data_IF_758121286112
#
_entry.id   IF_758121286112
#
_cell.length_a   1.000
_cell.length_b   1.000
_cell.length_c   1.000
_cell.angle_alpha   90.00
_cell.angle_beta   90.00
_cell.angle_gamma   90.00
#
_symmetry.space_group_name_H-M   'P 1'
#
loop_
_entity.id
_entity.type
_entity.pdbx_description
1 polymer ?
#
# COMPACT_ATOMS: atom_id res chain seq x y z
N UNK A 1 10.13 -1.19 6.03
CA UNK A 1 9.18 -0.15 4.86
C UNK A 1 8.43 0.79 5.38
N UNK A 2 9.17 2.13 5.25
CA UNK A 2 8.57 3.26 5.40
C UNK A 2 7.25 3.34 4.70
N UNK A 3 5.77 3.67 5.27
CA UNK A 3 5.00 4.44 3.96
C UNK A 3 4.81 5.63 4.39
N UNK A 4 5.18 6.27 3.23
CA UNK A 4 4.98 8.15 3.63
C UNK A 4 3.56 8.79 2.52
N UNK A 5 3.01 9.06 3.54
CA UNK A 5 1.99 9.85 2.67
C UNK A 5 2.16 11.32 2.38
N UNK A 6 2.07 11.21 1.07
CA UNK A 6 2.70 12.81 0.13
C UNK A 6 1.91 13.97 -0.21
N UNK A 7 0.26 13.24 -0.36
CA UNK A 7 -0.79 13.62 -0.88
C UNK A 7 -2.04 12.90 0.02
N UNK A 8 -3.09 13.93 0.37
CA UNK A 8 -4.26 13.15 0.69
C UNK A 8 -5.43 13.29 -0.55
N UNK A 9 -5.56 14.34 -1.38
CA UNK A 9 -6.11 14.22 -2.36
C UNK A 9 -6.18 13.29 -3.38
N UNK A 10 -7.47 12.68 -3.94
CA UNK A 10 -7.14 11.80 -4.95
C UNK A 10 -8.72 11.69 -5.78
N UNK A 11 -8.18 11.45 -6.97
CA UNK A 11 -8.82 11.72 -7.86
C UNK A 11 -10.06 10.81 -8.49
N UNK A 12 -10.18 9.15 -7.60
CA UNK A 12 -10.77 8.01 -7.63
C UNK A 12 -11.76 8.37 -6.10
N UNK A 13 -11.58 9.34 -5.61
CA UNK A 13 -12.37 8.99 -4.12
C UNK A 13 -13.85 9.03 -4.88
N UNK A 14 -14.44 8.45 -3.67
CA UNK A 14 -15.91 7.85 -3.97
C UNK A 14 -16.19 7.73 -5.70
N UNK A 15 -15.62 7.14 -5.94
CA UNK A 15 -15.70 6.44 -7.47
C UNK A 15 -15.66 4.53 -7.22
N UNK A 16 -16.48 3.99 -7.84
CA UNK A 16 -16.64 2.88 -8.32
C UNK A 16 -15.95 1.86 -6.64
N UNK A 17 -14.64 1.23 -7.69
CA UNK A 17 -13.90 0.23 -6.25
C UNK A 17 -12.79 1.32 -4.99
N UNK A 18 -13.35 2.19 -5.20
CA UNK A 18 -13.15 3.33 -4.01
C UNK A 18 -13.70 3.61 -3.32
N UNK A 19 -15.11 3.15 -3.24
CA UNK A 19 -16.28 3.77 -2.38
C UNK A 19 -15.70 4.02 -0.98
N UNK A 20 -15.35 2.89 -0.09
CA UNK A 20 -15.17 3.12 1.21
C UNK A 20 -13.10 3.04 1.30
N UNK A 21 -12.92 4.26 0.80
CA UNK A 21 -11.62 4.42 0.81
C UNK A 21 -11.01 4.85 2.37
N UNK A 22 -10.30 3.96 3.40
CA UNK A 22 -9.96 3.87 4.38
C UNK A 22 -8.96 5.82 4.47
N UNK A 23 -8.28 5.63 3.39
CA UNK A 23 -7.27 7.10 3.39
C UNK A 23 -8.12 8.44 3.53
N UNK A 24 -9.31 8.13 3.26
CA UNK A 24 -9.97 9.21 3.10
C UNK A 24 -11.10 9.55 4.44
N UNK A 25 -11.39 8.69 5.61
CA UNK A 25 -12.38 8.81 6.09
C UNK A 25 -11.58 9.82 7.23
N UNK A 26 -10.09 9.30 7.61
CA UNK A 26 -9.68 10.69 8.56
C UNK A 26 -8.81 12.14 7.76
N UNK A 27 -9.30 12.17 6.58
CA UNK A 27 -8.83 13.28 5.76
C UNK A 27 -10.21 14.19 5.64
N UNK A 28 -11.32 13.84 6.17
CA UNK A 28 -12.43 15.02 6.11
C UNK A 28 -11.89 15.60 7.29
N UNK A 29 -10.96 15.43 8.26
CA UNK A 29 -11.05 16.15 9.74
C UNK A 29 -9.81 16.93 9.35
N UNK A 30 -9.18 16.50 8.12
CA UNK A 30 -7.55 17.74 7.57
C UNK A 30 -8.11 18.98 6.77
N UNK A 31 -7.32 20.01 7.30
CA UNK A 31 -7.57 20.75 6.24
C UNK A 31 -7.03 20.81 4.70
N UNK A 32 -7.55 21.78 4.48
CA UNK A 32 -7.48 21.37 3.05
C UNK A 32 -6.21 21.87 2.86
N UNK A 33 -5.60 22.73 3.16
CA UNK A 33 -4.15 23.19 2.91
C UNK A 33 -3.07 22.46 3.60
N UNK A 34 -3.13 21.62 4.69
CA UNK A 34 -2.90 20.54 4.61
C UNK A 34 -2.34 18.86 3.84
N UNK A 35 -3.21 19.14 3.02
CA UNK A 35 -3.06 18.11 1.80
C UNK A 35 -2.10 17.94 1.72
N UNK A 36 -1.13 18.28 1.43
CA UNK A 36 -0.26 18.81 0.49
C UNK A 36 1.23 18.53 0.97
N UNK A 37 1.92 17.20 1.46
CA UNK A 37 3.01 17.65 2.43
C UNK A 37 4.36 18.65 1.18
N UNK A 38 4.50 19.40 1.75
CA UNK A 38 5.86 20.76 1.25
C UNK A 38 6.86 20.32 1.46
N UNK A 39 7.94 20.46 0.19
CA UNK A 39 9.26 19.93 0.48
C UNK A 39 10.01 20.61 1.86
N UNK A 40 9.61 21.39 2.07
CA UNK A 40 10.29 21.52 4.14
C UNK A 40 9.68 20.48 4.84
N UNK A 41 8.67 20.18 4.93
CA UNK A 41 8.03 18.90 5.61
C UNK A 41 8.76 17.87 4.88
N UNK A 42 9.00 17.34 3.77
CA UNK A 42 9.92 16.52 3.52
C UNK A 42 11.20 16.62 3.92
N UNK A 43 11.65 17.56 3.81
CA UNK A 43 13.11 17.65 4.25
C UNK A 43 13.12 17.26 5.97
N UNK A 44 12.73 18.18 6.85
CA UNK A 44 12.73 17.90 8.02
C UNK A 44 12.36 16.41 8.65
N UNK A 45 11.28 15.56 7.87
CA UNK A 45 11.32 14.42 8.11
C UNK A 45 11.95 13.27 7.66
N UNK A 46 12.63 13.46 6.49
CA UNK A 46 13.90 12.85 6.07
C UNK A 46 15.29 12.92 6.53
N UNK A 47 15.34 14.13 7.34
CA UNK A 47 16.40 14.39 8.28
C UNK A 47 16.02 13.36 9.82
N UNK A 48 14.89 13.33 10.05
CA UNK A 48 14.45 12.62 11.52
C UNK A 48 14.20 11.16 11.18
N UNK A 49 14.38 10.70 10.08
CA UNK A 49 14.39 9.38 9.54
C UNK A 49 15.87 8.78 10.06
N UNK A 50 16.90 9.57 9.38
CA UNK A 50 18.21 9.36 9.51
C UNK A 50 18.68 9.20 11.07
N UNK A 51 18.24 10.04 11.65
CA UNK A 51 18.66 10.17 13.28
C UNK A 51 17.87 9.25 13.77
N UNK A 52 16.98 8.66 14.03
CA UNK A 52 15.89 7.81 14.57
C UNK A 52 16.43 6.31 13.78
N UNK A 53 17.08 5.16 14.71
CA UNK A 53 17.70 3.96 14.17
C UNK A 53 16.76 3.04 13.50
N UNK A 54 15.57 3.18 14.14
CA UNK A 54 14.55 2.25 13.32
C UNK A 54 14.22 2.47 12.95
N UNK A 55 13.51 3.68 12.46
CA UNK A 55 13.29 4.56 11.32
C UNK A 55 13.86 4.62 10.05
N UNK A 56 15.44 4.62 10.22
CA UNK A 56 16.82 4.73 9.60
C UNK A 56 16.93 3.06 9.04
N UNK A 57 16.24 2.05 9.61
CA UNK A 57 16.44 0.45 9.22
C UNK A 57 15.17 0.58 8.92
N UNK A 58 14.32 0.33 8.74
CA UNK A 58 12.89 0.69 7.96
C UNK A 58 13.65 1.62 6.57
N UNK A 59 13.61 2.52 6.56
CA UNK A 59 13.60 3.56 5.28
C UNK A 59 15.09 2.91 4.31
N UNK A 60 16.07 2.06 5.02
CA UNK A 60 17.02 1.39 4.34
C UNK A 60 16.45 0.06 3.60
N UNK A 61 15.37 -0.69 4.19
CA UNK A 61 14.53 -0.95 3.17
C UNK A 61 13.73 -0.61 2.01
N UNK A 62 12.79 -0.06 2.03
CA UNK A 62 12.19 0.83 1.26
C UNK A 62 11.81 2.05 1.75
N UNK A 63 11.10 3.10 0.92
CA UNK A 63 10.72 4.32 1.49
C UNK A 63 9.56 4.51 -0.02
N UNK A 64 8.40 4.46 1.14
CA UNK A 64 7.02 4.04 -0.63
C UNK A 64 6.39 5.56 -0.27
N UNK A 65 6.19 6.21 -1.23
CA UNK A 65 5.46 7.59 -1.33
C UNK A 65 4.37 7.44 -1.70
N UNK A 66 3.10 7.41 -1.24
CA UNK A 66 1.59 7.37 -1.14
C UNK A 66 1.20 8.26 -0.91
N UNK A 67 -0.50 7.55 -0.67
CA UNK A 67 -1.63 8.70 -0.08
C UNK A 67 -2.90 8.40 -0.51
N UNK A 68 -3.64 9.35 -1.22
CA UNK A 68 -4.57 9.64 -1.95
C UNK A 68 -4.57 9.50 -3.30
N UNK A 69 -4.08 10.26 -4.23
CA UNK A 69 -2.74 9.85 -5.02
C UNK A 69 -2.09 11.17 -4.98
N UNK A 70 -0.26 10.32 -5.18
CA UNK A 70 0.88 11.03 -5.06
C UNK A 70 1.00 12.02 -6.60
N UNK A 71 0.40 11.81 -7.26
CA UNK A 71 1.22 12.55 -8.30
C UNK A 71 0.18 13.75 -8.65
N UNK A 72 -0.86 13.96 -7.63
CA UNK A 72 -1.53 15.05 -7.67
C UNK A 72 -0.82 16.50 -6.84
N UNK A 73 0.32 15.91 -5.76
CA UNK A 73 1.11 16.60 -5.47
C UNK A 73 2.08 17.37 -6.12
N UNK A 74 1.97 18.59 -6.32
CA UNK A 74 2.73 19.71 -6.82
C UNK A 74 4.49 19.57 -6.97
N UNK A 75 4.89 18.86 -5.81
CA UNK A 75 6.17 19.42 -5.06
C UNK A 75 6.84 17.43 -5.25
N UNK A 76 6.15 16.66 -6.16
CA UNK A 76 6.38 15.36 -5.58
C UNK A 76 7.50 15.04 -6.52
N UNK A 77 8.35 15.42 -7.43
CA UNK A 77 9.37 15.10 -7.78
C UNK A 77 10.62 15.61 -6.76
N UNK A 78 10.12 16.63 -6.56
CA UNK A 78 10.62 17.44 -5.55
C UNK A 78 11.56 16.92 -4.01
N UNK A 79 9.95 16.38 -3.66
CA UNK A 79 9.91 15.18 -2.48
C UNK A 79 10.67 14.21 -2.71
N UNK A 80 10.38 13.20 -4.03
CA UNK A 80 11.01 12.14 -4.07
C UNK A 80 12.25 12.34 -4.01
N UNK A 81 13.29 13.00 -4.85
CA UNK A 81 14.73 13.37 -4.48
C UNK A 81 15.05 13.99 -2.91
N UNK A 82 14.50 14.38 -2.38
CA UNK A 82 14.54 14.70 -1.01
C UNK A 82 14.63 13.23 -0.09
N UNK A 83 13.98 12.29 -0.24
CA UNK A 83 13.99 11.29 0.51
C UNK A 83 14.41 10.09 -0.74
N UNK A 84 15.20 10.38 -1.41
CA UNK A 84 16.48 9.57 -2.02
C UNK A 84 17.74 9.50 -1.12
N UNK A 85 17.81 11.31 -0.29
CA UNK A 85 18.60 11.30 0.29
C UNK A 85 18.56 10.09 1.56
N UNK A 86 17.66 9.96 2.01
CA UNK A 86 17.51 8.90 2.81
C UNK A 86 17.02 7.71 3.27
N UNK A 87 17.20 6.89 1.91
CA UNK A 87 16.66 5.62 0.96
C UNK A 87 17.46 5.37 -0.14
N UNK A 88 18.13 4.11 -0.17
CA UNK A 88 18.74 3.76 -1.33
C UNK A 88 17.47 3.09 -2.56
N UNK A 89 16.09 2.88 -1.65
CA UNK A 89 14.94 2.05 -2.88
C UNK A 89 13.98 3.68 -2.15
N UNK A 90 13.65 4.09 -2.97
CA UNK A 90 12.16 4.96 -3.43
C UNK A 90 11.37 4.81 -4.18
N UNK A 91 9.87 4.15 -3.57
CA UNK A 91 9.23 4.08 -4.97
C UNK A 91 7.84 4.87 -4.16
N UNK A 92 6.98 5.37 -5.50
CA UNK A 92 6.01 5.82 -5.86
C UNK A 92 4.65 4.92 -6.15
N UNK A 93 3.60 4.92 -5.33
CA UNK A 93 2.37 4.60 -6.02
C UNK A 93 1.57 5.18 -6.56
N UNK A 94 1.02 5.38 -7.58
CA UNK A 94 0.18 5.81 -8.77
C UNK A 94 -1.43 4.73 -9.10
N UNK A 95 -2.61 5.83 -8.86
CA UNK A 95 -3.57 4.63 -9.75
C UNK A 95 -3.27 5.27 -10.96
N UNK A 96 -2.01 5.57 -12.05
CA UNK A 96 -2.33 5.93 -13.21
C UNK A 96 -3.57 6.45 -14.35
N UNK A 97 -4.61 7.06 -13.21
CA UNK A 97 -5.51 7.66 -14.48
C UNK A 97 -5.46 8.64 -14.49
N UNK A 98 -4.44 9.26 -15.15
CA UNK A 98 -4.32 10.30 -16.02
C UNK A 98 -4.83 10.70 -17.47
N UNK A 99 -5.35 11.63 -17.70
CA UNK A 99 -5.98 11.88 -18.88
C UNK A 99 -5.27 12.02 -20.43
N UNK A 100 -3.87 12.15 -20.29
CA UNK A 100 -2.68 12.16 -21.23
C UNK A 100 -1.35 12.07 -20.88
N UNK A 101 -0.76 11.88 -22.09
CA UNK A 101 0.84 11.74 -21.94
C UNK A 101 1.40 13.18 -21.90
N UNK A 102 0.88 14.37 -22.11
CA UNK A 102 0.74 15.62 -21.89
C UNK A 102 0.72 16.40 -20.51
N UNK A 103 -0.53 15.40 -19.59
CA UNK A 103 -0.92 15.60 -18.12
C UNK A 103 0.47 15.98 -17.55
N UNK A 104 0.62 17.78 -16.37
CA UNK A 104 1.64 17.08 -15.82
C UNK A 104 1.71 16.59 -14.46
N UNK A 105 0.69 15.32 -14.16
CA UNK A 105 0.97 14.66 -13.11
C UNK A 105 2.03 13.42 -14.27
N UNK A 106 1.79 12.89 -15.20
CA UNK A 106 2.70 12.06 -16.26
C UNK A 106 3.95 12.34 -16.61
N UNK A 107 4.04 13.61 -16.99
CA UNK A 107 5.43 14.09 -17.03
C UNK A 107 6.27 14.16 -15.64
N UNK A 108 5.30 14.30 -14.14
CA UNK A 108 6.22 14.32 -12.61
C UNK A 108 6.70 12.96 -12.78
N UNK A 109 5.55 11.66 -12.98
CA UNK A 109 5.97 10.44 -12.95
C UNK A 109 7.06 10.42 -14.23
N UNK A 110 7.34 10.57 -15.18
CA UNK A 110 8.11 10.65 -15.89
C UNK A 110 9.74 10.82 -14.92
N UNK A 111 9.26 12.13 -14.75
CA UNK A 111 10.58 12.83 -13.94
C UNK A 111 10.99 11.45 -12.89
N UNK A 112 10.16 11.25 -12.05
CA UNK A 112 10.37 10.19 -11.32
C UNK A 112 11.16 9.29 -11.46
N UNK A 113 10.65 8.60 -12.72
CA UNK A 113 11.72 7.28 -13.11
C UNK A 113 13.06 7.74 -13.53
N UNK A 114 13.10 9.01 -14.47
CA UNK A 114 14.01 9.21 -15.21
C UNK A 114 15.47 9.92 -13.67
N UNK A 115 15.09 9.81 -12.38
CA UNK A 115 16.16 10.12 -11.69
C UNK A 115 16.31 8.38 -10.57
N UNK A 116 15.54 7.82 -11.53
CA UNK A 116 16.11 6.28 -10.70
C UNK A 116 15.14 5.89 -10.19
N UNK A 117 13.93 6.46 -9.78
CA UNK A 117 12.59 6.10 -8.82
C UNK A 117 11.59 4.73 -9.86
N UNK A 118 10.94 4.21 -8.52
CA UNK A 118 10.07 2.72 -9.30
C UNK A 118 9.08 3.50 -9.22
N UNK A 119 8.17 3.40 -9.78
CA UNK A 119 6.87 3.88 -9.95
C UNK A 119 5.94 2.48 -9.92
N UNK A 120 5.19 2.30 -9.09
CA UNK A 120 4.36 0.97 -8.72
C UNK A 120 3.00 1.59 -8.81
N UNK A 121 1.58 0.84 -9.58
CA UNK A 121 0.79 1.18 -9.81
C UNK A 121 -0.24 0.05 -8.96
N UNK A 122 -1.67 0.81 -9.13
CA UNK A 122 -2.80 0.12 -8.55
C UNK A 122 -3.44 -0.23 -9.88
N UNK A 123 -4.05 -1.77 -9.94
CA UNK A 123 -4.96 -1.83 -11.09
C UNK A 123 -6.86 -1.47 -10.59
N UNK A 124 -7.21 -1.37 -11.52
CA UNK A 124 -8.56 -0.74 -11.54
C UNK A 124 -9.76 -0.58 -12.93
N UNK A 125 -10.48 -2.47 -12.78
CA UNK A 125 -11.04 -2.70 -14.03
C UNK A 125 -11.48 -1.33 -15.06
N UNK A 126 -12.45 -0.32 -13.74
CA UNK A 126 -13.46 0.44 -14.67
C UNK A 126 -12.38 1.63 -14.78
N UNK A 127 -10.86 2.29 -14.67
CA UNK A 127 -10.22 2.78 -15.35
C UNK A 127 -9.51 2.57 -16.46
N UNK A 128 -8.86 1.32 -16.42
CA UNK A 128 -8.17 0.16 -17.56
C UNK A 128 -8.00 0.68 -18.67
N UNK A 129 -9.05 0.58 -19.65
CA UNK A 129 -8.93 1.06 -20.86
C UNK A 129 -9.02 2.69 -21.25
N UNK A 130 -9.58 2.89 -20.59
CA UNK A 130 -9.05 4.61 -21.23
C UNK A 130 -7.97 5.12 -20.35
N UNK A 131 -7.57 4.78 -19.24
CA UNK A 131 -6.49 5.35 -18.61
C UNK A 131 -5.09 4.78 -18.76
N UNK A 132 -5.64 3.68 -18.09
CA UNK A 132 -4.17 2.66 -17.62
C UNK A 132 -3.49 1.57 -18.41
N UNK A 133 -4.12 1.21 -19.31
CA UNK A 133 -3.99 0.38 -20.47
C UNK A 133 -2.80 0.89 -21.22
N UNK A 134 -2.73 2.51 -22.23
CA UNK A 134 -2.02 3.23 -22.69
C UNK A 134 -0.41 3.37 -21.64
N UNK A 135 -1.01 3.94 -20.76
CA UNK A 135 0.23 4.68 -20.39
C UNK A 135 0.99 3.20 -19.14
N UNK A 136 0.54 2.24 -18.85
CA UNK A 136 1.05 1.18 -18.18
C UNK A 136 2.02 0.86 -19.50
N UNK A 137 1.90 0.22 -20.24
CA UNK A 137 2.79 0.14 -21.60
C UNK A 137 3.99 0.91 -21.93
N UNK A 138 3.61 2.25 -21.36
CA UNK A 138 4.47 3.35 -21.96
C UNK A 138 5.39 3.21 -20.30
N UNK A 139 4.81 3.46 -19.41
CA UNK A 139 5.84 3.17 -17.68
C UNK A 139 6.73 1.89 -17.89
N UNK A 140 6.00 0.97 -18.49
CA UNK A 140 7.18 -0.34 -18.80
C UNK A 140 8.24 -0.02 -19.83
N UNK A 141 8.05 0.57 -20.96
CA UNK A 141 9.16 1.13 -21.75
C UNK A 141 10.41 2.38 -20.84
N UNK A 142 10.10 2.88 -19.73
CA UNK A 142 10.83 3.97 -19.20
C UNK A 142 11.63 3.15 -17.84
N UNK A 143 11.11 2.57 -17.16
CA UNK A 143 11.46 1.36 -16.01
C UNK A 143 11.77 0.28 -15.68
N UNK A 144 12.93 -0.24 -15.22
CA UNK A 144 13.02 -1.49 -15.25
C UNK A 144 12.69 -2.65 -13.83
N UNK A 145 11.79 -1.77 -13.14
CA UNK A 145 11.52 -2.84 -12.43
C UNK A 145 9.84 -2.01 -12.14
N UNK A 146 9.07 -3.04 -11.58
CA UNK A 146 7.56 -2.59 -10.81
C UNK A 146 6.66 -3.50 -10.52
N UNK A 147 5.83 -2.72 -9.66
CA UNK A 147 4.93 -4.07 -8.78
C UNK A 147 3.28 -3.35 -9.54
N UNK A 148 2.58 -4.48 -9.71
CA UNK A 148 1.46 -4.10 -10.00
C UNK A 148 0.28 -4.11 -8.88
N UNK A 149 -0.06 -3.68 -7.78
CA UNK A 149 -1.10 -3.99 -6.89
C UNK A 149 -2.38 -4.41 -7.30
N UNK A 150 -3.01 -5.68 -6.85
CA UNK A 150 -4.19 -5.68 -7.78
C UNK A 150 -5.02 -5.61 -6.43
N UNK A 151 -6.23 -4.66 -5.85
CA UNK A 151 -6.69 -4.43 -5.15
C UNK A 151 -8.51 -5.50 -5.09
N UNK A 152 -8.68 -5.91 -4.23
CA UNK A 152 -9.71 -6.69 -4.80
C UNK A 152 -11.08 -7.10 -3.74
N UNK A 153 -12.21 -6.97 -3.71
CA UNK A 153 -13.86 -6.86 -2.84
C UNK A 153 -13.91 -8.22 -2.60
N UNK A 154 -13.77 -9.56 -3.53
CA UNK A 154 -14.06 -10.18 -3.94
C UNK A 154 -13.36 -11.42 -4.95
N UNK A 155 -13.76 -12.68 -4.65
CA UNK A 155 -12.86 -13.42 -5.92
C UNK A 155 -13.27 -13.12 -6.90
N UNK A 156 -14.57 -13.00 -7.95
CA UNK A 156 -15.00 -12.65 -8.59
C UNK A 156 -14.35 -11.14 -9.37
N UNK A 157 -14.37 -10.47 -8.74
CA UNK A 157 -13.33 -9.03 -9.29
C UNK A 157 -11.82 -9.49 -9.01
N UNK A 158 -11.40 -10.49 -8.37
CA UNK A 158 -10.10 -10.31 -8.40
C UNK A 158 -9.86 -11.43 -9.84
N UNK A 159 -10.34 -12.33 -9.86
CA UNK A 159 -10.82 -13.14 -11.38
C UNK A 159 -11.13 -12.15 -12.82
N UNK A 160 -11.91 -11.36 -12.67
CA UNK A 160 -11.81 -10.30 -13.81
C UNK A 160 -10.51 -9.51 -13.55
N UNK A 161 -9.76 -9.18 -13.08
CA UNK A 161 -8.52 -8.47 -12.99
C UNK A 161 -7.66 -9.23 -13.40
N UNK A 162 -7.03 -10.31 -13.34
CA UNK A 162 -6.24 -10.94 -13.63
C UNK A 162 -6.22 -11.70 -14.90
N UNK A 163 -7.36 -11.88 -15.75
CA UNK A 163 -7.67 -11.74 -16.81
C UNK A 163 -7.27 -10.70 -17.53
N UNK A 164 -7.97 -9.31 -17.34
CA UNK A 164 -7.48 -8.35 -18.04
C UNK A 164 -5.48 -8.16 -17.40
N UNK A 165 -5.02 -8.08 -16.90
CA UNK A 165 -4.14 -8.82 -17.12
C UNK A 165 -3.11 -9.64 -18.17
N UNK A 166 -3.47 -10.74 -17.85
CA UNK A 166 -3.73 -11.60 -18.75
C UNK A 166 -3.68 -11.80 -20.47
N UNK A 167 -4.39 -10.90 -20.45
CA UNK A 167 -4.62 -10.40 -21.90
C UNK A 167 -4.11 -9.20 -22.51
N UNK A 168 -3.48 -8.56 -21.20
CA UNK A 168 -2.67 -7.50 -21.83
C UNK A 168 -1.25 -8.14 -22.19
N UNK A 169 -1.03 -8.94 -21.53
CA UNK A 169 0.69 -9.48 -21.69
C UNK A 169 0.64 -10.66 -23.14
N UNK A 170 -0.22 -10.66 -22.45
CA UNK A 170 -0.15 -12.29 -23.77
C UNK A 170 -0.26 -11.37 -25.39
N UNK A 171 -0.45 -9.68 -25.32
CA UNK A 171 -0.58 -9.11 -26.68
C UNK A 171 0.83 -8.69 -26.98
N UNK A 172 1.76 -7.95 -25.51
CA UNK A 172 2.70 -7.03 -25.60
C UNK A 172 3.87 -8.11 -25.90
N UNK A 173 3.77 -9.77 -26.26
CA UNK A 173 4.85 -10.40 -26.63
C UNK A 173 5.11 -11.60 -26.13
N UNK A 174 6.23 -12.56 -26.43
CA UNK A 174 6.43 -13.89 -25.88
C UNK A 174 7.67 -13.54 -24.87
N UNK A 175 8.27 -12.48 -23.95
CA UNK A 175 8.54 -12.27 -23.38
C UNK A 175 8.19 -11.92 -21.85
N UNK A 176 6.96 -11.96 -22.17
CA UNK A 176 5.69 -12.15 -20.85
C UNK A 176 5.14 -13.34 -20.34
N UNK A 177 5.63 -14.56 -20.95
CA UNK A 177 5.40 -15.78 -21.37
C UNK A 177 4.80 -16.33 -19.53
N UNK A 178 5.76 -16.01 -18.89
CA UNK A 178 6.55 -16.93 -17.75
C UNK A 178 5.24 -15.75 -16.89
N UNK A 179 5.16 -14.75 -17.02
CA UNK A 179 3.94 -13.74 -15.92
C UNK A 179 2.26 -14.12 -16.70
N UNK A 180 2.20 -14.39 -18.03
CA UNK A 180 0.76 -15.09 -18.66
C UNK A 180 0.91 -16.53 -18.15
N UNK A 181 2.01 -17.29 -17.87
CA UNK A 181 1.58 -18.33 -17.69
C UNK A 181 0.74 -18.47 -15.63
N UNK A 182 2.20 -17.52 -14.89
CA UNK A 182 1.88 -17.29 -13.79
C UNK A 182 0.12 -17.18 -13.54
N UNK A 183 -0.31 -15.84 -14.39
CA UNK A 183 -1.83 -15.30 -13.84
C UNK A 183 -2.84 -16.40 -14.20
N UNK A 184 -2.56 -17.47 -15.75
CA UNK A 184 -3.36 -18.32 -16.44
C UNK A 184 -3.44 -19.08 -14.66
N UNK A 185 -2.48 -19.84 -14.19
CA UNK A 185 -2.60 -21.24 -13.33
C UNK A 185 -3.46 -20.35 -12.19
N UNK A 186 -3.08 -19.18 -12.09
CA UNK A 186 -4.08 -18.53 -10.42
C UNK A 186 -5.16 -18.37 -10.91
N UNK A 187 -5.44 -17.82 -12.39
CA UNK A 187 -7.03 -17.22 -12.73
C UNK A 187 -8.12 -18.61 -12.42
N UNK A 188 -7.42 -20.36 -13.39
CA UNK A 188 -7.77 -21.41 -12.65
C UNK A 188 -8.16 -21.44 -11.06
N UNK A 189 -6.94 -21.35 -10.35
CA UNK A 189 -7.01 -21.55 -8.83
C UNK A 189 -7.94 -20.67 -8.29
N UNK A 190 -8.41 -19.56 -8.28
CA UNK A 190 -9.68 -18.56 -8.27
C UNK A 190 -10.76 -19.27 -8.94
N UNK A 191 -11.08 -19.29 -10.58
CA UNK A 191 -12.22 -20.30 -10.87
C UNK A 191 -12.87 -21.37 -9.90
N UNK A 192 -11.43 -21.93 -9.34
CA UNK A 192 -12.00 -23.38 -8.17
C UNK A 192 -12.08 -23.06 -7.38
N UNK A 193 -11.84 -22.06 -6.57
CA UNK A 193 -12.31 -21.68 -5.25
C UNK A 193 -13.57 -21.09 -5.56
N UNK A 194 -14.00 -20.07 -6.57
CA UNK A 194 -15.60 -19.56 -6.70
C UNK A 194 -16.82 -20.43 -7.17
N UNK A 195 -16.40 -21.49 -7.37
CA UNK A 195 -17.51 -23.16 -7.47
C UNK A 195 -16.84 -24.07 -6.19
N UNK A 196 -16.18 -23.85 -5.45
CA UNK A 196 -15.81 -25.18 -4.82
C UNK A 196 -15.93 -24.97 -3.30
N UNK A 197 -15.21 -23.68 -2.86
CA UNK A 197 -14.55 -23.47 -1.56
C UNK A 197 -14.72 -21.99 -1.93
N UNK A 198 -15.49 -20.96 -1.89
CA UNK A 198 -15.39 -19.63 -1.62
C UNK A 198 -14.73 -19.14 -0.02
N UNK A 199 -14.66 -19.71 0.63
CA UNK A 199 -14.80 -19.12 2.14
C UNK A 199 -13.43 -19.42 2.82
N UNK A 200 -12.17 -20.66 2.19
CA UNK A 200 -11.26 -21.02 3.33
C UNK A 200 -9.69 -20.79 2.70
N UNK A 201 -9.44 -20.34 1.47
CA UNK A 201 -7.74 -20.52 1.16
C UNK A 201 -7.40 -19.74 1.12
N UNK A 202 -6.57 -19.29 2.70
CA UNK A 202 -5.44 -18.71 2.55
C UNK A 202 -4.81 -18.26 1.45
N UNK A 203 -4.39 -19.42 1.33
CA UNK A 203 -3.17 -19.15 -0.17
C UNK A 203 -3.21 -18.31 -0.53
N UNK A 204 -4.29 -17.71 -1.21
CA UNK A 204 -4.80 -16.88 -2.45
C UNK A 204 -4.01 -15.17 -1.71
N UNK A 205 -4.33 -15.20 -0.25
CA UNK A 205 -3.52 -13.93 -0.08
C UNK A 205 -2.24 -13.99 0.29
N UNK A 206 -1.44 -15.03 -0.01
CA UNK A 206 0.16 -15.09 0.47
C UNK A 206 0.54 -15.41 -0.69
N UNK A 207 -0.12 -15.33 -2.26
CA UNK A 207 0.63 -15.62 -3.28
C UNK A 207 1.38 -13.93 -4.03
N UNK A 208 2.18 -13.62 -3.57
CA UNK A 208 3.08 -13.04 -4.85
C UNK A 208 3.86 -13.33 -5.65
N UNK A 209 3.51 -13.02 -6.76
CA UNK A 209 3.92 -12.90 -7.99
C UNK A 209 5.95 -12.28 -7.57
N UNK A 210 6.72 -12.81 -6.88
CA UNK A 210 7.63 -12.27 -6.41
C UNK A 210 8.53 -11.82 -7.82
N UNK A 211 8.87 -10.69 -7.95
CA UNK A 211 10.01 -10.02 -8.93
C UNK A 211 10.29 -10.66 -10.48
N UNK A 212 9.60 -11.48 -11.18
CA UNK A 212 9.56 -11.98 -12.18
C UNK A 212 10.64 -11.74 -13.56
N UNK A 213 11.72 -11.91 -14.11
CA UNK A 213 12.28 -11.53 -14.71
C UNK A 213 11.50 -11.62 -16.42
N UNK A 214 11.25 -10.60 -16.84
CA UNK A 214 10.59 -10.29 -18.29
C UNK A 214 11.49 -10.09 -19.11
N UNK A 215 11.46 -10.26 -20.04
CA UNK A 215 12.28 -9.30 -21.65
C UNK A 215 11.63 -8.63 -22.54
N UNK A 216 11.63 -7.40 -22.19
CA UNK A 216 10.55 -6.48 -22.73
C UNK A 216 10.96 -5.20 -23.54
N UNK A 217 10.32 -4.88 -24.50
CA UNK A 217 10.94 -3.81 -25.59
C UNK A 217 12.53 -3.60 -25.45
N UNK A 218 13.02 -4.19 -25.68
CA UNK A 218 14.78 -4.58 -25.91
C UNK A 218 15.55 -4.60 -24.33
N UNK A 219 14.62 -4.55 -23.32
CA UNK A 219 15.28 -4.27 -21.66
C UNK A 219 14.65 -5.47 -20.76
N UNK A 220 15.63 -5.77 -20.08
CA UNK A 220 15.47 -6.53 -18.89
C UNK A 220 14.23 -5.80 -18.31
N UNK A 221 13.44 -6.51 -17.54
CA UNK A 221 12.07 -5.78 -16.86
C UNK A 221 11.96 -6.51 -15.65
N UNK A 222 11.90 -6.14 -14.81
CA UNK A 222 11.25 -6.96 -13.32
C UNK A 222 10.21 -6.78 -12.91
N UNK A 223 9.29 -7.48 -12.92
CA UNK A 223 7.74 -7.21 -12.54
C UNK A 223 7.23 -8.13 -11.27
N UNK A 224 6.80 -7.26 -10.26
CA UNK A 224 6.20 -7.95 -9.39
C UNK A 224 4.41 -8.13 -9.52
N UNK A 225 3.82 -8.96 -8.84
CA UNK A 225 2.09 -8.65 -8.40
C UNK A 225 2.00 -8.93 -7.39
N UNK A 226 0.97 -7.75 -6.16
CA UNK A 226 0.64 -7.88 -5.01
C UNK A 226 -0.45 -8.11 -5.38
N UNK A 227 -0.98 -8.74 -4.47
CA UNK A 227 -2.38 -8.71 -4.02
C UNK A 227 -3.06 -8.41 -2.60
N UNK A 228 -3.87 -7.61 -2.92
CA UNK A 228 -4.23 -6.52 -2.16
C UNK A 228 -5.81 -6.57 -1.68
N UNK A 229 -6.63 -7.40 -0.88
CA UNK A 229 -7.34 -7.83 -0.32
C UNK A 229 -8.41 -6.10 0.07
N UNK A 230 -9.17 -5.66 -0.25
CA UNK A 230 -10.27 -4.65 -0.02
C UNK A 230 -10.96 -4.64 1.47
N UNK A 231 -10.67 -3.84 2.00
CA UNK A 231 -11.36 -3.68 3.72
C UNK A 231 -12.31 -2.57 3.94
N UNK A 232 -13.38 -2.85 4.33
CA UNK A 232 -14.28 -1.88 4.42
C UNK A 232 -14.36 -1.67 6.25
N UNK A 233 -14.47 -0.42 6.18
CA UNK A 233 -14.53 0.69 7.78
C UNK A 233 -15.66 0.56 8.38
N UNK A 234 -16.58 0.18 8.94
CA UNK A 234 -17.64 0.66 9.62
C UNK A 234 -17.28 1.90 10.39
N UNK A 235 -18.78 2.55 11.05
CA UNK A 235 -18.27 3.80 11.84
C UNK A 235 -17.89 3.74 12.62
N UNK A 236 -17.35 2.65 13.58
CA UNK A 236 -17.06 2.05 14.77
C UNK A 236 -15.36 2.16 14.06
N UNK A 237 -15.25 2.10 13.21
CA UNK A 237 -13.51 2.12 12.62
C UNK A 237 -13.04 0.74 12.66
N UNK A 238 -13.79 -0.51 12.84
CA UNK A 238 -13.94 -1.94 12.87
C UNK A 238 -13.65 -2.04 11.56
N UNK A 239 -12.55 -3.05 10.84
CA UNK A 239 -12.65 -3.12 9.80
C UNK A 239 -12.96 -4.73 9.39
N UNK A 240 -13.91 -5.00 8.40
CA UNK A 240 -14.12 -6.27 7.69
C UNK A 240 -13.89 -6.65 6.39
N UNK A 241 -13.19 -7.70 6.01
CA UNK A 241 -13.23 -7.93 4.64
C UNK A 241 -14.45 -7.15 3.79
N UNK A 242 -14.11 -6.46 2.91
CA UNK A 242 -15.63 -6.52 1.95
C UNK A 242 -16.96 -7.50 1.62
N UNK A 243 -16.46 -8.55 1.74
CA UNK A 243 -16.99 -9.65 0.92
C UNK A 243 -16.85 -10.92 1.85
N UNK A 244 -15.92 -10.83 2.18
CA UNK A 244 -15.34 -12.47 2.74
C UNK A 244 -15.59 -12.97 3.87
N UNK A 245 -16.15 -14.38 3.97
CA UNK A 245 -16.63 -15.54 4.73
C UNK A 245 -15.70 -15.75 5.54
N UNK A 246 -14.43 -15.00 5.58
CA UNK A 246 -13.88 -15.22 6.51
C UNK A 246 -13.63 -15.93 8.54
N UNK A 247 -14.12 -16.41 8.40
CA UNK A 247 -14.24 -16.37 10.33
C UNK A 247 -12.76 -16.28 10.99
N UNK A 248 -11.84 -16.13 10.33
CA UNK A 248 -10.81 -16.14 10.94
C UNK A 248 -9.92 -15.33 10.01
N UNK A 249 -9.37 -13.89 10.51
CA UNK A 249 -8.66 -13.57 10.09
C UNK A 249 -7.34 -13.39 9.93
N UNK A 250 -6.95 -14.35 8.31
CA UNK A 250 -5.47 -15.20 8.43
C UNK A 250 -4.57 -14.03 8.32
N UNK A 251 -4.77 -12.43 8.54
CA UNK A 251 -3.43 -11.60 8.96
C UNK A 251 -3.24 -11.38 10.14
N UNK A 252 -3.51 -11.89 11.19
CA UNK A 252 -3.05 -11.90 12.39
C UNK A 252 -2.27 -12.95 12.60
N UNK A 253 -2.37 -13.94 11.68
CA UNK A 253 -1.23 -15.31 11.89
C UNK A 253 0.03 -14.21 10.75
N UNK A 254 0.13 -13.54 9.62
CA UNK A 254 1.05 -13.25 9.02
C UNK A 254 1.47 -11.76 9.15
N UNK A 255 0.46 -10.99 10.02
CA UNK A 255 1.06 -9.81 10.46
C UNK A 255 2.41 -9.89 11.23
N UNK A 256 3.54 -8.79 10.65
CA UNK A 256 4.68 -8.73 11.44
C UNK A 256 4.36 -8.40 13.26
N UNK A 257 3.23 -7.60 13.12
CA UNK A 257 3.17 -7.07 14.29
C UNK A 257 3.15 -7.91 15.10
N UNK A 258 1.92 -9.05 14.99
CA UNK A 258 1.93 -10.02 15.78
C UNK A 258 3.33 -11.60 15.92
N UNK A 259 4.00 -11.12 15.30
CA UNK A 259 5.57 -11.72 15.59
C UNK A 259 6.12 -10.82 16.26
N UNK A 260 5.82 -9.55 17.48
CA UNK A 260 6.34 -9.09 17.91
C UNK A 260 7.87 -8.07 16.93
N UNK A 261 7.40 -7.52 15.70
CA UNK A 261 8.21 -7.16 14.79
C UNK A 261 7.28 -5.92 13.95
N UNK A 262 8.12 -4.51 13.81
CA UNK A 262 7.27 -3.34 13.35
C UNK A 262 7.88 -3.57 11.93
N UNK A 263 7.82 -4.22 10.84
CA UNK A 263 8.49 -4.36 9.55
C UNK A 263 7.45 -3.22 8.63
N UNK A 264 6.49 -2.03 8.94
CA UNK A 264 6.35 -1.24 8.39
C UNK A 264 5.77 -0.16 8.90
N UNK A 265 5.93 1.02 9.09
CA UNK A 265 5.47 1.86 9.30
C UNK A 265 5.20 2.99 8.56
N UNK A 266 4.07 4.00 8.84
CA UNK A 266 3.04 4.81 8.03
C UNK A 266 3.41 6.00 8.76
N UNK A 267 3.56 6.76 7.68
CA UNK A 267 4.08 8.42 8.23
C UNK A 267 3.28 9.34 7.40
N UNK A 268 2.29 10.42 8.07
CA UNK A 268 1.40 11.43 7.27
C UNK A 268 1.98 12.60 6.51
N UNK A 269 1.66 12.67 5.77
CA UNK A 269 2.09 14.78 5.27
C UNK A 269 2.08 15.48 6.76
N UNK A 270 0.85 15.30 7.62
CA UNK A 270 1.28 15.78 8.80
C UNK A 270 1.83 15.38 9.63
N UNK A 271 3.00 14.47 9.57
CA UNK A 271 4.25 14.30 10.13
C UNK A 271 3.73 12.67 11.32
N UNK A 272 2.36 12.40 11.24
CA UNK A 272 2.23 11.41 12.60
C UNK A 272 2.96 10.17 11.88
N UNK A 273 2.73 9.21 13.16
CA UNK A 273 3.41 7.96 12.59
C UNK A 273 2.47 7.04 13.47
N UNK A 274 2.11 5.71 12.55
CA UNK A 274 1.53 4.48 12.56
C UNK A 274 2.15 3.19 12.23
N UNK A 275 2.14 2.23 13.22
CA UNK A 275 2.67 1.05 12.59
C UNK A 275 2.50 0.19 11.88
N UNK A 276 1.27 0.49 10.85
CA UNK A 276 0.91 -0.41 9.94
C UNK A 276 0.56 0.34 8.95
N UNK A 277 0.49 -0.18 7.29
CA UNK A 277 0.45 0.47 6.07
C UNK A 277 -1.49 0.70 6.50
N UNK A 278 -2.34 0.67 7.61
CA UNK A 278 -3.46 1.45 7.53
C UNK A 278 -4.30 2.35 8.45
N UNK A 279 -3.82 3.46 7.72
CA UNK A 279 -4.27 4.81 8.35
C UNK A 279 -5.64 5.20 8.87
N UNK A 280 -6.74 4.28 8.24
CA UNK A 280 -8.45 4.46 8.32
C UNK A 280 -8.95 4.74 9.77
N UNK A 281 -8.18 4.37 11.11
CA UNK A 281 -8.27 4.36 11.80
C UNK A 281 -7.19 4.77 13.33
N UNK A 282 -7.16 6.31 13.11
CA UNK A 282 -5.92 7.11 13.99
C UNK A 282 -6.58 6.95 15.58
N UNK A 283 -8.01 6.98 15.54
CA UNK A 283 -8.00 7.15 16.87
C UNK A 283 -7.95 5.86 17.75
N UNK A 284 -8.01 4.71 17.13
CA UNK A 284 -7.62 3.39 17.85
C UNK A 284 -6.18 3.08 17.48
N UNK A 285 -5.11 3.95 17.23
CA UNK A 285 -3.95 3.60 16.84
C UNK A 285 -2.73 4.12 18.43
N UNK A 286 -1.84 2.85 18.70
CA UNK A 286 -1.18 3.51 19.62
C UNK A 286 -0.01 5.04 18.37
N UNK A 287 0.37 6.07 19.17
CA UNK A 287 0.47 6.84 18.77
C UNK A 287 1.96 6.79 18.74
N UNK A 288 2.52 6.63 17.80
CA UNK A 288 4.17 6.52 17.82
C UNK A 288 5.10 8.05 17.92
N UNK A 289 4.25 9.02 17.88
CA UNK A 289 5.15 9.99 17.79
C UNK A 289 4.60 11.11 16.21
N UNK A 290 5.29 12.30 16.16
CA UNK A 290 5.10 12.96 14.71
C UNK A 290 6.71 13.69 14.59
N UNK A 291 6.96 13.14 13.06
CA UNK A 291 8.25 13.94 12.59
C UNK A 291 8.26 15.18 12.22
N UNK A 292 6.96 15.77 12.03
CA UNK A 292 7.65 17.28 12.22
C UNK A 292 7.60 17.68 13.41
N UNK A 293 6.97 17.36 14.41
CA UNK A 293 6.67 18.43 15.83
C UNK A 293 7.87 17.45 16.69
N UNK A 294 8.15 16.24 17.27
CA UNK A 294 8.42 15.90 17.96
C UNK A 294 10.32 15.84 17.95
N UNK A 295 10.74 15.79 19.19
CA UNK A 295 12.50 15.77 18.59
C UNK A 295 12.58 14.07 18.77
N UNK A 296 14.01 13.58 18.54
CA UNK A 296 13.64 12.22 17.83
C UNK A 296 14.29 11.78 19.40
N UNK A 297 14.70 12.28 20.62
CA UNK A 297 14.36 11.63 21.82
C UNK A 297 13.26 11.31 21.87
N UNK A 298 12.12 11.93 22.01
CA UNK A 298 10.41 12.38 22.15
C UNK A 298 10.12 10.94 21.28
N UNK A 299 10.43 11.16 19.90
CA UNK A 299 10.34 10.12 19.19
C UNK A 299 10.20 8.60 19.65
N UNK A 300 11.65 8.75 19.96
CA UNK A 300 12.13 7.04 20.78
C UNK A 300 11.52 6.79 21.73
N UNK A 301 11.60 7.77 22.74
CA UNK A 301 10.15 7.35 24.24
C UNK A 301 9.07 6.80 23.54
N UNK A 302 8.15 7.38 22.54
CA UNK A 302 6.58 7.41 22.21
C UNK A 302 7.03 6.01 21.68
N UNK A 303 7.67 5.70 20.92
CA UNK A 303 7.99 4.76 19.91
C UNK A 303 7.80 3.38 20.90
N UNK A 304 8.77 3.23 21.57
CA UNK A 304 9.24 2.43 23.12
C UNK A 304 8.23 2.43 24.11
N UNK A 305 7.36 2.86 23.74
CA UNK A 305 5.87 2.52 24.68
C UNK A 305 4.80 2.30 24.10
N UNK A 306 4.56 3.21 22.90
CA UNK A 306 3.10 2.68 21.83
C UNK A 306 3.79 1.07 21.47
N UNK A 307 4.71 0.74 21.25
CA UNK A 307 5.05 -0.80 20.87
C UNK A 307 4.74 -1.97 22.13
N UNK A 308 5.62 -1.40 23.46
CA UNK A 308 5.25 -2.18 24.48
C UNK A 308 3.64 -2.33 24.09
N UNK A 309 2.85 -1.48 24.26
CA UNK A 309 1.08 -1.78 24.28
C UNK A 309 0.50 -2.08 23.06
N UNK A 310 0.97 -1.90 21.88
CA UNK A 310 0.42 -2.66 20.64
C UNK A 310 1.46 -4.19 20.61
N UNK A 311 1.69 -4.63 21.26
CA UNK A 311 2.48 -6.00 21.67
C UNK A 311 2.09 -6.85 22.27
N UNK A 312 1.52 -6.03 23.60
CA UNK A 312 0.40 -6.94 24.88
C UNK A 312 -0.68 -6.83 24.27
N UNK A 313 -0.91 -6.14 23.62
CA UNK A 313 -2.43 -5.78 22.90
C UNK A 313 -3.06 -7.32 21.96
N UNK A 314 -1.68 -7.65 21.12
CA UNK A 314 -2.00 -8.03 20.37
C UNK A 314 -1.71 -9.60 20.60
N UNK A 315 -0.58 -9.93 21.89
CA UNK A 315 -0.64 -11.33 22.29
C UNK A 315 -2.12 -11.39 22.87
N UNK A 316 -2.62 -10.46 23.68
CA UNK A 316 -4.11 -10.91 24.31
C UNK A 316 -5.27 -11.24 23.22
N UNK A 317 -5.16 -10.38 22.09
CA UNK A 317 -6.07 -10.84 21.37
C UNK A 317 -5.51 -12.30 20.87
N UNK A 318 -4.38 -12.64 20.62
CA UNK A 318 -4.33 -13.84 20.25
C UNK A 318 -5.12 -15.01 21.24
N UNK A 319 -4.58 -14.93 22.18
CA UNK A 319 -4.91 -15.91 23.67
C UNK A 319 -6.47 -15.95 23.34
N UNK A 320 -7.13 -14.42 23.39
CA UNK A 320 -8.86 -14.77 23.21
C UNK A 320 -9.73 -15.42 21.80
N UNK A 321 -8.49 -15.29 20.82
CA UNK A 321 -8.75 -16.09 19.49
C UNK A 321 -8.62 -17.41 19.66
N UNK A 322 -7.44 -18.00 20.52
CA UNK A 322 -7.45 -19.43 21.08
C UNK A 322 -8.85 -20.13 21.63
N UNK A 323 -8.55 -18.74 22.82
CA UNK A 323 -9.98 -19.22 23.56
C UNK A 323 -11.49 -19.31 23.27
N UNK A 324 -11.59 -19.24 22.10
CA UNK A 324 -12.85 -18.85 21.05
C UNK A 324 -13.45 -17.85 21.56
N UNK A 325 -12.99 -16.70 21.80
CA UNK A 325 -13.72 -15.89 22.29
C UNK A 325 -13.37 -14.31 21.73
N UNK A 326 -13.75 -15.38 19.84
CA UNK A 326 -13.79 -13.55 18.69
C UNK A 326 -14.88 -13.05 19.14
N UNK A 327 -14.58 -11.65 19.00
CA UNK A 327 -15.21 -10.72 19.19
C UNK A 327 -15.46 -9.95 20.22
N UNK A 328 -14.64 -10.25 21.91
CA UNK A 328 -14.27 -9.11 22.78
C UNK A 328 -12.65 -8.24 22.68
N UNK A 329 -12.75 -7.29 22.00
CA UNK A 329 -12.29 -6.76 21.55
C UNK A 329 -11.19 -5.83 23.08
N UNK A 330 -9.92 -5.60 23.05
CA UNK A 330 -9.22 -5.15 24.00
C UNK A 330 -9.01 -3.72 23.83
N UNK A 331 -8.96 -3.41 24.91
CA UNK A 331 -8.77 -1.83 25.37
C UNK A 331 -8.27 -0.99 24.62
N UNK A 332 -8.32 0.54 25.13
CA UNK A 332 -7.69 1.70 24.25
C UNK A 332 -6.27 1.46 23.78
N UNK A 333 -6.02 1.32 22.67
CA UNK A 333 -5.02 2.27 21.71
C UNK A 333 -4.39 0.78 21.16
N UNK A 334 -5.35 -0.46 20.87
CA UNK A 334 -5.10 -1.30 20.24
C UNK A 334 -5.91 -1.41 18.61
N UNK A 335 -5.78 -1.46 17.69
CA UNK A 335 -6.26 -1.69 16.60
C UNK A 335 -6.88 -2.70 16.28
N UNK A 336 -8.30 -2.42 16.44
CA UNK A 336 -9.38 -3.78 16.26
C UNK A 336 -9.05 -4.46 15.27
N UNK A 337 -8.18 -4.49 14.18
CA UNK A 337 -7.80 -5.57 13.15
C UNK A 337 -6.69 -6.11 13.11
N UNK A 338 -6.01 -5.71 14.18
CA UNK A 338 -4.47 -6.57 14.79
C UNK A 338 -5.27 -7.55 15.75
N UNK A 339 -6.37 -7.78 15.82
CA UNK A 339 -7.37 -9.34 16.69
C UNK A 339 -8.00 -10.30 15.57
#
# INVERSE_FOLDING_TARGET
MLSIFVEASCNRYNRDECVDCHVFEPLNEIPKADWHMTTNQARVMAEKIKQIDTLNALAKQEINLTGGEATQNPNIVEIFKIFQSASPSVCMHTNLEMNSKSSKRWLRLVEIVKVGGRVDITLYPTAWEKFQKPLLKELITLQNRMIINISFENLTHLQKQIQILTKFFSKEGANFDHIVSFLQVYSEKVSWLIKNQPECDESIYTTHLSNTEAFAYGKKFTLGISLLPAFKVDAEGKRSMASTPFPNNPYIIHCPAARGSIDIMTVRQTGEMTPCCDVGNLKCQPKFGNLLTDSPNEIKAKFEESSKIMFAGISKNQENLKSGRSGEWVEEGIPPYCG
#
